data_IF_055090255154
#
_entry.id   IF_055090255154
#
_cell.length_a   1.000
_cell.length_b   1.000
_cell.length_c   1.000
_cell.angle_alpha   90.00
_cell.angle_beta   90.00
_cell.angle_gamma   90.00
#
_symmetry.space_group_name_H-M   'P 1'
#
loop_
_entity.id
_entity.type
_entity.pdbx_description
1 polymer ?
#
# COMPACT_ATOMS: atom_id res chain seq x y z
N UNK A 1 -24.72 -26.25 -19.17
CA UNK A 1 -25.72 -25.81 -18.12
C UNK A 1 -24.49 -24.37 -17.61
N UNK A 2 -25.14 -23.29 -17.63
CA UNK A 2 -24.41 -21.92 -16.78
C UNK A 2 -24.49 -22.83 -14.97
N UNK A 3 -23.14 -22.30 -14.75
CA UNK A 3 -23.12 -22.26 -13.05
C UNK A 3 -24.10 -21.36 -12.23
N UNK A 4 -24.90 -22.31 -11.35
CA UNK A 4 -25.99 -21.90 -10.48
C UNK A 4 -25.85 -20.71 -9.73
N UNK A 5 -26.56 -19.78 -10.20
CA UNK A 5 -26.30 -18.13 -9.33
C UNK A 5 -26.92 -18.32 -8.35
N UNK A 6 -26.13 -17.96 -6.99
CA UNK A 6 -26.26 -17.24 -6.17
C UNK A 6 -27.53 -16.99 -6.14
N UNK A 7 -28.80 -17.76 -5.31
CA UNK A 7 -30.03 -16.58 -4.64
C UNK A 7 -30.18 -16.69 -3.25
N UNK A 8 -30.34 -15.87 -3.21
CA UNK A 8 -29.62 -15.55 -1.56
C UNK A 8 -31.58 -16.43 -0.41
N UNK A 9 -31.45 -16.95 -0.04
CA UNK A 9 -32.47 -17.70 1.21
C UNK A 9 -33.39 -16.06 1.39
N UNK A 10 -33.16 -15.18 1.86
CA UNK A 10 -34.06 -14.22 2.70
C UNK A 10 -34.05 -13.55 1.22
N UNK A 11 -34.99 -13.27 0.77
CA UNK A 11 -35.66 -12.08 -0.19
C UNK A 11 -36.31 -10.80 0.86
N UNK A 12 -36.93 -10.43 1.95
CA UNK A 12 -37.04 -9.89 2.57
C UNK A 12 -35.79 -8.33 2.47
N UNK A 13 -35.91 -7.28 2.30
CA UNK A 13 -35.35 -6.37 2.28
C UNK A 13 -34.69 -5.63 3.90
N UNK A 14 -35.76 -5.92 4.08
CA UNK A 14 -35.49 -5.93 5.75
C UNK A 14 -34.65 -6.42 6.54
N UNK A 15 -34.76 -8.08 6.59
CA UNK A 15 -34.43 -8.71 6.87
C UNK A 15 -32.75 -8.55 6.74
N UNK A 16 -32.06 -8.53 5.29
CA UNK A 16 -31.17 -8.15 4.54
C UNK A 16 -30.13 -7.31 4.90
N UNK A 17 -31.21 -6.26 5.49
CA UNK A 17 -30.39 -4.57 6.12
C UNK A 17 -29.91 -5.20 7.17
N UNK A 18 -30.43 -5.77 8.14
CA UNK A 18 -30.29 -6.49 9.75
C UNK A 18 -29.10 -7.50 9.19
N UNK A 19 -29.03 -8.18 8.49
CA UNK A 19 -27.81 -9.37 8.28
C UNK A 19 -26.93 -8.36 7.81
N UNK A 20 -26.93 -7.46 6.94
CA UNK A 20 -25.68 -6.84 6.70
C UNK A 20 -24.97 -6.16 7.27
N UNK A 21 -25.79 -5.46 8.41
CA UNK A 21 -24.82 -4.75 9.49
C UNK A 21 -24.50 -5.68 10.35
N UNK A 22 -24.89 -6.64 11.23
CA UNK A 22 -24.20 -7.78 11.73
C UNK A 22 -22.75 -8.55 10.94
N UNK A 23 -22.88 -8.18 9.83
CA UNK A 23 -22.25 -8.87 8.96
C UNK A 23 -21.22 -7.70 9.18
N UNK A 24 -21.09 -6.29 8.57
CA UNK A 24 -19.76 -5.57 8.73
C UNK A 24 -19.76 -5.49 9.80
N UNK A 25 -20.49 -5.56 11.08
CA UNK A 25 -19.79 -5.40 12.20
C UNK A 25 -18.88 -6.28 12.45
N UNK A 26 -19.28 -7.91 12.38
CA UNK A 26 -18.44 -8.69 13.08
C UNK A 26 -17.31 -8.09 12.50
N UNK A 27 -17.23 -8.27 10.69
CA UNK A 27 -15.95 -7.99 10.07
C UNK A 27 -14.74 -6.76 10.84
N UNK A 28 -15.85 -5.50 10.83
CA UNK A 28 -14.68 -4.73 11.58
C UNK A 28 -14.33 -4.87 13.12
N UNK A 29 -15.08 -5.63 14.33
CA UNK A 29 -14.78 -5.85 15.13
C UNK A 29 -13.51 -7.28 15.66
N UNK A 30 -13.87 -8.26 14.52
CA UNK A 30 -12.63 -9.09 14.11
C UNK A 30 -11.02 -8.69 13.88
N UNK A 31 -11.14 -6.99 12.96
CA UNK A 31 -10.42 -6.85 12.44
C UNK A 31 -9.71 -6.14 13.23
N UNK A 32 -10.30 -5.60 14.41
CA UNK A 32 -10.20 -4.82 15.33
C UNK A 32 -9.52 -5.43 16.38
N UNK A 33 -10.21 -6.82 16.79
CA UNK A 33 -9.35 -7.99 17.51
C UNK A 33 -7.92 -8.32 17.26
N UNK A 34 -7.50 -8.30 15.72
CA UNK A 34 -6.51 -8.55 15.38
C UNK A 34 -7.05 -10.25 15.07
N UNK A 35 -8.02 -10.70 15.23
CA UNK A 35 -7.78 -12.36 14.74
C UNK A 35 -8.11 -12.89 13.28
N UNK A 36 -7.23 -13.70 12.57
CA UNK A 36 -6.66 -13.91 11.83
C UNK A 36 -8.00 -14.39 10.63
N UNK A 37 -9.37 -14.72 11.07
CA UNK A 37 -10.12 -15.11 10.37
C UNK A 37 -11.64 -14.56 11.27
N UNK A 38 -12.66 -14.48 10.44
CA UNK A 38 -14.15 -14.30 11.03
C UNK A 38 -14.98 -15.11 9.97
N UNK A 39 -16.02 -15.61 10.78
CA UNK A 39 -17.16 -15.91 10.22
C UNK A 39 -18.36 -15.63 10.50
N UNK A 40 -18.93 -15.79 8.98
CA UNK A 40 -20.05 -14.72 8.87
C UNK A 40 -21.36 -15.56 8.80
N UNK A 41 -22.58 -14.71 8.44
CA UNK A 41 -23.66 -15.19 8.51
C UNK A 41 -24.89 -14.21 7.60
N UNK A 42 -24.93 -14.26 6.04
CA UNK A 42 -25.64 -13.62 5.41
C UNK A 42 -26.89 -14.35 4.13
N UNK A 43 -27.54 -13.80 4.26
CA UNK A 43 -29.44 -14.27 3.41
C UNK A 43 -29.19 -15.84 3.49
N UNK A 44 -28.83 -16.56 4.92
CA UNK A 44 -28.84 -18.16 4.92
C UNK A 44 -27.52 -18.57 4.95
N UNK A 45 -26.74 -18.24 4.27
CA UNK A 45 -25.01 -18.59 3.92
C UNK A 45 -24.12 -18.43 5.04
N UNK A 46 -23.69 -19.30 5.12
CA UNK A 46 -22.09 -18.74 5.77
C UNK A 46 -20.59 -18.64 5.16
N UNK A 47 -20.19 -17.40 5.33
CA UNK A 47 -18.48 -17.16 4.99
C UNK A 47 -17.71 -17.01 5.99
N UNK A 48 -16.36 -17.63 5.58
CA UNK A 48 -15.57 -17.80 6.63
C UNK A 48 -13.98 -16.64 5.42
N UNK A 49 -13.82 -15.27 6.23
CA UNK A 49 -12.92 -14.20 5.64
C UNK A 49 -11.84 -14.33 6.27
N UNK A 50 -11.13 -14.85 5.63
CA UNK A 50 -9.60 -14.26 6.12
C UNK A 50 -9.09 -12.75 6.50
N UNK A 51 -8.21 -12.43 7.52
CA UNK A 51 -7.89 -10.77 7.46
C UNK A 51 -6.51 -11.17 8.22
N UNK A 52 -5.90 -10.07 7.59
CA UNK A 52 -6.18 -8.92 6.87
C UNK A 52 -6.64 -8.64 5.61
N UNK A 53 -7.64 -7.96 5.03
CA UNK A 53 -8.12 -7.48 3.60
C UNK A 53 -6.60 -7.99 2.38
N UNK A 54 -6.81 -8.40 1.59
CA UNK A 54 -5.86 -8.89 0.75
C UNK A 54 -5.65 -7.17 -0.08
N UNK A 55 -6.40 -6.14 0.24
CA UNK A 55 -6.11 -5.14 -0.37
C UNK A 55 -7.67 -3.83 -0.50
N UNK A 56 -7.21 -2.72 -0.31
CA UNK A 56 -8.63 -2.10 -0.42
C UNK A 56 -8.25 -1.11 -2.22
N UNK A 57 -9.67 -0.67 -3.14
CA UNK A 57 -9.60 -0.37 -4.11
C UNK A 57 -10.21 0.77 -4.12
N UNK A 58 -10.37 1.79 -5.11
CA UNK A 58 -11.57 2.89 -5.29
C UNK A 58 -12.75 2.43 -4.90
N UNK A 59 -13.23 0.92 -4.95
CA UNK A 59 -14.77 0.17 -5.33
C UNK A 59 -15.00 -0.25 -4.13
N UNK A 60 -13.70 -1.04 -3.15
CA UNK A 60 -14.38 -1.17 -1.74
C UNK A 60 -13.14 -2.35 -1.44
N UNK A 61 -12.83 -2.85 -0.17
CA UNK A 61 -12.11 -3.63 0.53
C UNK A 61 -12.44 -5.36 -0.18
N UNK A 62 -11.59 -6.03 -0.04
CA UNK A 62 -11.27 -7.40 -0.65
C UNK A 62 -10.51 -8.47 0.46
N UNK A 63 -11.23 -9.12 0.51
CA UNK A 63 -11.47 -10.49 1.66
C UNK A 63 -10.82 -11.92 0.85
N UNK A 64 -9.91 -12.48 1.02
CA UNK A 64 -9.61 -13.92 0.73
C UNK A 64 -10.70 -14.60 1.69
N UNK A 65 -11.39 -15.87 0.92
CA UNK A 65 -12.44 -16.42 1.90
C UNK A 65 -12.05 -17.84 2.29
N UNK A 66 -11.85 -18.27 2.97
CA UNK A 66 -11.64 -19.69 3.24
C UNK A 66 -13.05 -20.25 3.14
N UNK A 67 -13.14 -21.74 2.30
CA UNK A 67 -14.31 -22.11 1.47
C UNK A 67 -14.97 -22.48 2.99
N UNK A 68 -16.67 -22.40 2.72
CA UNK A 68 -17.55 -23.24 2.89
C UNK A 68 -19.02 -22.41 2.32
N UNK A 69 -19.51 -23.17 1.77
CA UNK A 69 -20.48 -22.90 0.98
C UNK A 69 -21.33 -22.05 0.92
N UNK A 70 -21.07 -20.83 -0.12
CA UNK A 70 -21.58 -20.08 -0.64
C UNK A 70 -22.71 -20.41 -1.64
N UNK A 71 -23.77 -20.83 -1.58
CA UNK A 71 -24.60 -21.13 -3.04
C UNK A 71 -24.38 -22.37 -3.64
N UNK A 72 -23.69 -22.83 -2.76
CA UNK A 72 -23.20 -24.80 -3.63
C UNK A 72 -21.64 -24.50 -4.74
N UNK A 73 -21.03 -23.21 -4.86
CA UNK A 73 -19.68 -23.29 -5.00
C UNK A 73 -18.66 -24.56 -4.65
N UNK A 74 -18.20 -25.07 -5.36
CA UNK A 74 -17.16 -26.13 -4.85
C UNK A 74 -16.21 -25.63 -4.47
N UNK A 75 -15.95 -26.08 -3.11
CA UNK A 75 -14.81 -26.19 -1.92
C UNK A 75 -13.60 -25.85 -2.55
N UNK A 76 -12.99 -26.21 -4.07
CA UNK A 76 -11.89 -26.52 -4.56
C UNK A 76 -11.80 -24.87 -5.90
N UNK A 77 -12.53 -24.31 -5.16
CA UNK A 77 -12.08 -22.55 -6.04
C UNK A 77 -11.39 -21.80 -5.40
N UNK A 78 -10.66 -21.04 -5.51
CA UNK A 78 -10.23 -19.85 -4.56
C UNK A 78 -11.06 -18.82 -4.88
N UNK A 79 -11.72 -18.30 -3.42
CA UNK A 79 -12.64 -17.00 -4.03
C UNK A 79 -12.21 -15.82 -2.69
N UNK A 80 -12.92 -14.62 -3.22
CA UNK A 80 -12.66 -13.60 -2.77
C UNK A 80 -13.81 -12.73 -2.59
N UNK A 81 -14.30 -11.64 -1.64
CA UNK A 81 -15.41 -11.45 -1.33
C UNK A 81 -14.88 -10.01 -1.31
N UNK A 82 -15.73 -9.08 -2.29
CA UNK A 82 -15.58 -7.95 -2.24
C UNK A 82 -16.52 -6.89 -1.24
N UNK A 83 -15.67 -6.23 -0.79
CA UNK A 83 -17.16 -5.72 -0.03
C UNK A 83 -17.25 -4.01 -0.64
N UNK A 84 -18.40 -3.57 -1.17
CA UNK A 84 -18.46 -1.83 -1.36
C UNK A 84 -18.09 -1.13 0.11
N UNK A 85 -17.72 -0.05 -0.77
CA UNK A 85 -17.52 0.88 0.14
C UNK A 85 -19.01 1.56 0.86
N UNK A 86 -19.09 2.11 2.19
CA UNK A 86 -20.33 2.76 2.30
C UNK A 86 -20.64 4.35 1.66
N UNK A 87 -20.74 4.60 0.57
CA UNK A 87 -20.74 5.60 -0.34
C UNK A 87 -21.83 5.12 -1.22
N UNK A 88 -22.64 6.22 -1.34
CA UNK A 88 -24.37 5.93 -2.34
C UNK A 88 -23.82 5.25 -3.52
N UNK A 89 -22.98 5.90 -4.77
CA UNK A 89 -22.21 5.25 -5.89
C UNK A 89 -21.44 3.77 -5.85
N UNK A 90 -21.27 3.14 -4.04
CA UNK A 90 -20.49 2.10 -4.57
C UNK A 90 -21.17 0.93 -4.91
N UNK A 91 -22.51 0.97 -4.29
CA UNK A 91 -23.15 -0.31 -4.70
C UNK A 91 -23.89 -0.70 -6.24
N UNK A 92 -24.42 0.70 -6.55
CA UNK A 92 -24.75 0.67 -8.17
C UNK A 92 -23.33 0.20 -9.24
N UNK A 93 -22.02 0.50 -8.57
CA UNK A 93 -20.96 -0.05 -9.09
C UNK A 93 -20.84 -1.27 -9.14
N UNK A 94 -20.99 -1.38 -7.86
CA UNK A 94 -20.69 -3.66 -7.95
C UNK A 94 -22.04 -4.13 -9.31
N UNK A 95 -22.91 -3.67 -9.29
CA UNK A 95 -23.51 -3.90 -9.99
C UNK A 95 -23.29 -3.91 -11.18
N UNK A 96 -22.90 -2.84 -11.81
CA UNK A 96 -21.88 -2.42 -13.26
C UNK A 96 -20.52 -3.28 -13.29
N UNK A 97 -20.28 -3.47 -12.13
CA UNK A 97 -19.26 -4.08 -12.53
C UNK A 97 -19.37 -5.65 -12.59
N UNK A 98 -20.85 -6.26 -12.66
CA UNK A 98 -21.33 -7.81 -12.92
C UNK A 98 -21.26 -7.50 -14.17
N UNK A 99 -22.29 -6.31 -14.59
CA UNK A 99 -22.68 -6.49 -16.33
C UNK A 99 -21.10 -6.31 -16.98
N UNK A 100 -20.25 -5.76 -16.78
CA UNK A 100 -19.13 -5.44 -17.60
C UNK A 100 -18.30 -6.58 -17.53
N UNK A 101 -18.46 -7.54 -16.60
CA UNK A 101 -17.80 -9.16 -16.13
C UNK A 101 -17.95 -9.97 -17.03
N UNK A 102 -19.50 -10.22 -17.21
CA UNK A 102 -20.09 -11.05 -18.19
C UNK A 102 -19.95 -10.80 -19.50
N UNK A 103 -20.26 -9.16 -19.98
CA UNK A 103 -19.46 -9.10 -21.14
C UNK A 103 -18.27 -9.45 -21.48
N UNK A 104 -17.32 -9.14 -21.07
CA UNK A 104 -16.14 -9.81 -21.15
C UNK A 104 -15.86 -11.33 -21.58
N UNK A 105 -16.55 -11.65 -20.20
CA UNK A 105 -16.44 -13.58 -20.31
C UNK A 105 -16.78 -13.83 -21.82
N UNK A 106 -18.42 -13.62 -22.31
CA UNK A 106 -18.72 -13.61 -23.69
C UNK A 106 -17.75 -13.34 -24.44
N UNK A 107 -16.95 -11.83 -24.46
CA UNK A 107 -16.02 -11.91 -25.72
C UNK A 107 -14.86 -12.46 -25.52
N UNK A 108 -14.49 -13.62 -24.31
CA UNK A 108 -13.17 -14.15 -24.07
C UNK A 108 -12.24 -13.34 -24.00
N UNK A 109 -12.70 -12.21 -23.37
CA UNK A 109 -11.74 -11.56 -22.34
C UNK A 109 -11.17 -12.33 -21.31
N UNK A 110 -10.17 -12.46 -20.50
CA UNK A 110 -9.77 -12.77 -19.00
C UNK A 110 -9.99 -11.98 -18.06
N UNK A 111 -11.19 -12.22 -17.13
CA UNK A 111 -11.85 -11.46 -16.00
C UNK A 111 -11.86 -12.08 -15.53
N UNK A 112 -12.17 -11.77 -13.32
CA UNK A 112 -12.31 -12.60 -12.32
C UNK A 112 -13.95 -13.01 -12.90
N UNK A 113 -14.32 -14.17 -12.55
CA UNK A 113 -15.78 -14.12 -12.65
C UNK A 113 -16.53 -14.37 -11.36
N UNK A 114 -17.41 -13.01 -11.38
CA UNK A 114 -18.38 -12.49 -9.91
C UNK A 114 -19.60 -14.43 -10.10
N UNK A 115 -19.51 -14.70 -8.77
CA UNK A 115 -20.21 -15.92 -8.50
C UNK A 115 -21.70 -15.46 -7.91
N UNK A 116 -21.27 -14.99 -7.20
CA UNK A 116 -22.63 -13.93 -5.88
C UNK A 116 -22.15 -12.65 -5.95
N UNK A 117 -23.51 -12.01 -5.96
CA UNK A 117 -24.11 -10.83 -5.80
C UNK A 117 -24.58 -10.12 -4.96
N UNK A 118 -24.83 -9.58 -3.69
CA UNK A 118 -25.77 -9.07 -2.97
C UNK A 118 -26.37 -8.19 -3.60
N UNK A 119 -28.33 -8.59 -3.59
CA UNK A 119 -28.98 -8.10 -4.11
C UNK A 119 -29.19 -6.45 -4.02
N UNK A 120 -28.64 -6.26 -2.77
CA UNK A 120 -28.50 -4.34 -2.44
C UNK A 120 -27.11 -4.19 -2.58
N UNK A 121 -26.51 -4.76 -3.11
CA UNK A 121 -24.56 -3.99 -3.86
C UNK A 121 -23.95 -4.31 -2.93
N UNK A 122 -24.21 -4.46 -1.98
CA UNK A 122 -23.14 -4.28 -0.95
C UNK A 122 -21.73 -5.07 -0.85
N UNK A 123 -21.83 -6.28 -1.50
CA UNK A 123 -19.92 -7.03 -2.07
C UNK A 123 -20.76 -8.14 -2.87
N UNK A 124 -19.82 -8.94 -3.79
CA UNK A 124 -19.50 -9.62 -4.81
C UNK A 124 -18.84 -10.49 -4.48
N UNK A 125 -18.84 -11.95 -4.22
CA UNK A 125 -18.40 -12.94 -4.32
C UNK A 125 -17.50 -13.26 -5.73
N UNK A 126 -16.03 -13.24 -6.20
CA UNK A 126 -15.36 -13.62 -7.29
C UNK A 126 -14.60 -14.78 -7.08
N UNK A 127 -14.30 -14.77 -8.62
CA UNK A 127 -12.48 -15.65 -8.54
C UNK A 127 -11.52 -14.71 -7.52
N UNK A 128 -11.00 -15.34 -6.89
CA UNK A 128 -9.08 -15.23 -6.64
C UNK A 128 -8.46 -15.06 -7.68
N UNK A 129 -7.86 -13.84 -7.86
CA UNK A 129 -6.47 -14.35 -8.87
C UNK A 129 -5.52 -14.16 -8.18
N UNK A 130 -4.45 -15.10 -8.56
CA UNK A 130 -3.44 -15.65 -8.33
C UNK A 130 -2.28 -14.34 -8.99
N UNK A 131 -1.51 -13.49 -8.36
CA UNK A 131 -0.75 -12.58 -9.76
C UNK A 131 -0.52 -11.64 -9.58
N UNK A 132 0.21 -10.93 -10.25
CA UNK A 132 1.08 -9.59 -9.91
C UNK A 132 0.40 -8.17 -10.79
N UNK A 133 0.10 -7.13 -10.20
CA UNK A 133 -0.23 -6.49 -11.15
C UNK A 133 0.99 -5.82 -12.46
N UNK A 134 0.63 -5.34 -13.51
CA UNK A 134 1.67 -4.67 -14.45
C UNK A 134 2.71 -3.77 -13.97
N UNK A 135 2.19 -2.93 -12.95
CA UNK A 135 2.94 -2.19 -12.32
C UNK A 135 4.33 -2.98 -11.43
N UNK A 136 3.80 -3.93 -10.50
CA UNK A 136 4.84 -4.64 -10.21
C UNK A 136 5.61 -5.05 -10.70
N UNK A 137 5.34 -5.94 -11.83
CA UNK A 137 6.21 -6.60 -12.78
C UNK A 137 6.89 -5.71 -13.61
N UNK A 138 6.82 -4.17 -13.86
CA UNK A 138 7.41 -3.21 -14.62
C UNK A 138 8.26 -2.65 -14.02
N UNK A 139 8.31 -2.66 -12.43
CA UNK A 139 9.25 -2.49 -11.61
C UNK A 139 10.42 -3.07 -11.42
N UNK A 140 10.47 -4.25 -11.43
CA UNK A 140 11.15 -5.79 -11.32
C UNK A 140 11.12 -6.18 -12.71
N UNK A 141 11.47 -5.62 -14.10
CA UNK A 141 10.78 -6.11 -15.17
C UNK A 141 12.49 -6.53 -15.92
N UNK A 142 13.84 -5.55 -15.57
CA UNK A 142 15.27 -5.81 -15.75
C UNK A 142 15.78 -6.76 -14.99
N UNK A 143 14.54 -7.13 -13.27
CA UNK A 143 15.90 -8.78 -13.08
C UNK A 143 15.41 -9.81 -13.43
N UNK A 144 14.07 -9.93 -14.05
CA UNK A 144 13.59 -10.78 -14.90
C UNK A 144 14.99 -11.56 -16.08
N UNK A 145 14.47 -13.38 -16.06
CA UNK A 145 15.25 -13.55 -17.55
C UNK A 145 14.75 -12.63 -18.72
N UNK A 146 15.97 -13.02 -19.68
CA UNK A 146 15.67 -12.81 -21.43
C UNK A 146 14.19 -13.27 -21.66
N UNK A 147 14.08 -14.34 -21.41
CA UNK A 147 13.03 -15.32 -22.09
C UNK A 147 11.94 -15.08 -21.16
N UNK A 148 11.84 -14.55 -19.89
CA UNK A 148 10.69 -14.35 -19.28
C UNK A 148 9.81 -12.40 -19.64
N UNK A 149 11.05 -11.76 -19.98
CA UNK A 149 10.93 -10.90 -20.66
C UNK A 149 10.42 -10.79 -21.92
N UNK A 150 10.70 -11.31 -22.59
CA UNK A 150 9.88 -11.43 -24.20
C UNK A 150 9.03 -12.05 -24.25
N UNK A 151 8.52 -13.03 -23.25
CA UNK A 151 6.96 -13.76 -23.07
C UNK A 151 6.30 -12.13 -22.56
N UNK A 152 6.56 -11.70 -21.34
CA UNK A 152 5.80 -10.64 -20.83
C UNK A 152 5.75 -9.53 -21.90
N UNK A 153 6.48 -9.24 -22.99
CA UNK A 153 6.42 -8.36 -23.28
C UNK A 153 4.91 -8.57 -24.84
N UNK A 154 5.23 -9.82 -25.47
CA UNK A 154 4.70 -10.31 -26.28
C UNK A 154 3.17 -10.94 -25.65
N UNK A 155 2.94 -11.75 -24.79
CA UNK A 155 1.36 -11.89 -24.29
C UNK A 155 1.22 -10.38 -23.75
N UNK A 156 1.29 -9.73 -23.15
CA UNK A 156 0.75 -8.20 -22.81
C UNK A 156 0.47 -7.47 -24.43
N UNK A 157 1.63 -7.09 -24.90
CA UNK A 157 1.10 -6.85 -26.27
C UNK A 157 -0.41 -7.14 -26.99
N UNK A 158 -0.24 -8.33 -26.89
CA UNK A 158 -1.33 -8.98 -27.53
C UNK A 158 -2.47 -8.83 -27.08
N UNK A 159 -2.57 -9.06 -25.62
CA UNK A 159 -3.87 -8.77 -24.58
C UNK A 159 -4.11 -7.29 -24.65
N UNK A 160 -3.32 -6.09 -25.04
CA UNK A 160 -3.82 -5.00 -25.36
C UNK A 160 -4.33 -4.84 -26.91
N UNK A 161 -3.54 -5.37 -27.71
CA UNK A 161 -4.64 -5.22 -28.90
C UNK A 161 -5.51 -5.60 -29.20
N UNK A 162 -5.78 -7.04 -28.37
CA UNK A 162 -6.83 -7.34 -28.26
C UNK A 162 -8.13 -6.56 -27.59
N UNK A 163 -7.85 -5.88 -26.43
CA UNK A 163 -8.77 -5.22 -25.98
C UNK A 163 -8.63 -3.83 -26.84
N UNK A 164 -7.90 -3.37 -26.96
CA UNK A 164 -8.21 -2.03 -28.17
C UNK A 164 -8.75 -2.74 -29.36
N UNK A 165 -8.71 -4.19 -29.99
CA UNK A 165 -9.52 -4.16 -31.13
C UNK A 165 -11.39 -3.96 -30.55
N UNK A 166 -11.70 -4.88 -29.58
CA UNK A 166 -12.89 -4.83 -28.80
C UNK A 166 -13.23 -3.24 -28.82
N UNK A 167 -12.61 -2.30 -28.14
CA UNK A 167 -13.26 -1.18 -27.85
C UNK A 167 -13.01 -0.57 -29.50
N UNK A 168 -12.45 -0.48 -30.26
CA UNK A 168 -13.23 -0.25 -31.50
C UNK A 168 -14.43 -0.42 -31.92
N UNK A 169 -14.92 -1.71 -31.67
CA UNK A 169 -16.02 -2.54 -32.30
C UNK A 169 -16.99 -2.07 -31.22
N UNK A 170 -16.90 -1.79 -29.98
CA UNK A 170 -17.90 -1.61 -28.76
C UNK A 170 -17.23 -0.80 -28.56
N UNK A 171 -16.98 0.68 -28.41
CA UNK A 171 -16.99 1.83 -27.90
C UNK A 171 -17.21 2.19 -25.91
N UNK A 172 -18.91 1.83 -26.32
CA UNK A 172 -19.38 1.59 -25.03
C UNK A 172 -18.77 0.59 -23.66
N UNK A 173 -18.33 -0.49 -24.36
CA UNK A 173 -17.35 -1.14 -22.87
C UNK A 173 -16.19 -0.65 -22.57
N UNK A 174 -15.42 0.27 -23.50
CA UNK A 174 -14.46 0.99 -22.87
C UNK A 174 -14.15 0.86 -20.93
N UNK A 175 -13.20 0.10 -20.66
CA UNK A 175 -12.72 0.27 -19.55
C UNK A 175 -11.35 0.72 -19.58
N UNK A 176 -10.76 0.87 -18.29
CA UNK A 176 -9.47 1.84 -18.02
C UNK A 176 -8.44 0.65 -18.11
N UNK A 177 -7.43 0.91 -19.00
CA UNK A 177 -6.36 0.43 -19.27
C UNK A 177 -5.19 0.51 -17.98
N UNK A 178 -5.63 0.28 -16.93
CA UNK A 178 -4.45 1.02 -15.76
C UNK A 178 -3.71 -0.37 -15.52
N UNK A 179 -2.29 -0.18 -15.48
CA UNK A 179 -1.32 -0.78 -15.10
C UNK A 179 -1.57 -1.69 -13.81
N UNK A 180 -2.14 -1.10 -13.29
CA UNK A 180 -2.70 -1.60 -11.27
C UNK A 180 -4.07 -2.91 -12.37
N UNK A 181 -4.80 -2.60 -13.31
CA UNK A 181 -5.91 -3.37 -13.31
C UNK A 181 -5.42 -4.79 -14.03
N UNK A 182 -4.38 -4.57 -15.03
CA UNK A 182 -3.90 -5.86 -15.52
C UNK A 182 -3.34 -6.48 -14.84
N UNK A 183 -3.27 -7.84 -14.73
CA UNK A 183 -2.44 -9.12 -13.95
C UNK A 183 -1.89 -9.91 -14.56
N UNK A 184 -0.59 -10.57 -14.56
CA UNK A 184 0.33 -11.98 -14.67
C UNK A 184 -0.41 -12.51 -13.86
N UNK A 185 -1.26 -13.81 -14.26
CA UNK A 185 -0.98 -14.96 -13.40
C UNK A 185 -0.06 -15.54 -13.14
N UNK A 186 -0.28 -16.20 -11.89
CA UNK A 186 1.21 -16.70 -11.21
C UNK A 186 0.65 -17.91 -10.78
N UNK A 187 1.12 -18.86 -10.22
CA UNK A 187 0.93 -20.33 -9.88
C UNK A 187 2.11 -20.49 -8.95
N UNK A 188 2.29 -20.67 -7.60
CA UNK A 188 3.19 -21.18 -6.49
C UNK A 188 4.36 -20.26 -6.78
N UNK A 189 3.84 -18.45 -7.03
CA UNK A 189 4.58 -17.48 -7.10
C UNK A 189 5.37 -17.63 -8.48
N UNK A 190 5.26 -18.56 -8.99
CA UNK A 190 6.10 -18.30 -11.08
C UNK A 190 4.87 -17.51 -11.53
N UNK A 191 5.51 -16.99 -12.60
CA UNK A 191 4.39 -17.19 -13.52
C UNK A 191 4.19 -18.34 -14.59
N UNK A 192 2.69 -18.63 -15.13
CA UNK A 192 1.88 -19.66 -15.33
C UNK A 192 3.17 -19.49 -17.17
N UNK A 193 2.87 -20.75 -17.41
CA UNK A 193 3.37 -20.98 -18.88
C UNK A 193 2.08 -21.81 -19.80
N UNK A 194 1.14 -20.65 -20.31
CA UNK A 194 1.65 -19.13 -21.25
C UNK A 194 1.17 -18.41 -19.73
N UNK A 195 1.92 -17.74 -20.38
CA UNK A 195 1.77 -16.35 -19.02
C UNK A 195 0.54 -15.87 -18.12
N UNK A 196 -0.51 -15.51 -19.17
CA UNK A 196 -2.10 -15.55 -18.72
C UNK A 196 -2.27 -14.12 -18.39
N UNK A 197 -2.52 -13.32 -19.03
CA UNK A 197 -3.23 -12.18 -18.71
C UNK A 197 -4.73 -11.95 -17.92
N UNK A 198 -4.88 -10.91 -17.09
CA UNK A 198 -6.32 -11.02 -16.61
C UNK A 198 -6.70 -9.03 -16.12
N UNK A 199 -8.09 -8.85 -16.86
CA UNK A 199 -7.95 -7.23 -16.61
C UNK A 199 -8.71 -7.71 -14.82
N UNK A 200 -8.59 -7.04 -14.20
CA UNK A 200 -9.15 -6.85 -12.63
C UNK A 200 -9.91 -5.51 -12.73
N UNK A 201 -11.01 -5.71 -11.97
CA UNK A 201 -11.92 -4.43 -11.75
C UNK A 201 -12.28 -3.93 -12.80
N UNK A 202 -13.09 -4.54 -14.13
CA UNK A 202 -13.48 -3.49 -15.59
C UNK A 202 -14.91 -3.04 -14.92
N UNK A 203 -14.19 -1.84 -14.52
CA UNK A 203 -15.34 -0.60 -14.57
C UNK A 203 -15.05 0.42 -16.08
N UNK A 204 -16.50 0.28 -16.53
CA UNK A 204 -16.33 1.32 -17.70
C UNK A 204 -15.80 2.63 -17.54
N UNK A 205 -15.62 3.23 -18.44
CA UNK A 205 -14.88 4.87 -18.26
C UNK A 205 -15.59 5.46 -19.66
N UNK A 206 -16.58 6.65 -19.85
CA UNK A 206 -17.05 7.02 -20.75
C UNK A 206 -16.35 8.53 -21.22
N UNK A 207 -15.23 8.60 -20.45
CA UNK A 207 -14.14 9.85 -20.68
C UNK A 207 -13.55 9.60 -20.95
N UNK A 208 -12.43 8.31 -21.63
CA UNK A 208 -11.13 8.14 -22.53
C UNK A 208 -11.30 7.60 -23.73
N UNK A 209 -10.74 8.24 -24.44
CA UNK A 209 -10.31 7.78 -25.54
C UNK A 209 -9.04 7.24 -25.68
N UNK A 210 -9.24 6.24 -26.68
CA UNK A 210 -7.92 4.83 -27.03
C UNK A 210 -7.54 5.14 -28.16
N UNK A 211 -7.86 6.36 -29.05
CA UNK A 211 -7.37 7.35 -30.15
C UNK A 211 -5.72 7.19 -30.28
N UNK A 212 -4.96 6.75 -31.11
CA UNK A 212 -3.21 5.90 -31.38
C UNK A 212 -3.45 5.45 -29.98
N UNK A 213 -3.56 4.73 -29.35
CA UNK A 213 -2.99 3.90 -28.28
C UNK A 213 -2.14 2.87 -28.40
N UNK A 214 -1.38 2.55 -28.18
CA UNK A 214 -0.35 1.57 -28.80
C UNK A 214 0.63 0.74 -27.62
N UNK A 215 0.54 -0.24 -27.69
CA UNK A 215 1.88 -1.36 -26.63
C UNK A 215 2.98 -0.31 -26.43
N UNK A 216 3.85 0.15 -27.45
CA UNK A 216 4.73 0.61 -27.68
C UNK A 216 4.46 2.32 -26.53
N UNK A 217 3.49 3.09 -27.00
CA UNK A 217 2.98 3.93 -25.95
C UNK A 217 2.79 3.39 -24.46
N UNK A 218 1.89 2.40 -24.38
CA UNK A 218 1.39 2.13 -23.08
C UNK A 218 2.95 1.76 -22.35
N UNK A 219 3.51 0.91 -22.89
CA UNK A 219 5.27 1.16 -22.21
C UNK A 219 5.54 2.07 -21.79
N UNK A 220 6.38 2.65 -22.76
CA UNK A 220 7.24 3.91 -22.65
C UNK A 220 6.72 5.35 -21.75
N UNK A 221 5.18 4.93 -22.12
CA UNK A 221 4.77 6.59 -21.60
C UNK A 221 3.67 6.43 -20.45
N UNK A 222 2.81 5.53 -20.89
CA UNK A 222 1.89 5.49 -20.21
C UNK A 222 2.33 4.61 -18.15
N UNK A 223 2.84 3.64 -18.54
CA UNK A 223 3.26 3.02 -17.25
C UNK A 223 4.11 3.97 -16.26
N UNK A 224 5.36 4.63 -17.36
CA UNK A 224 6.39 5.18 -16.15
C UNK A 224 5.42 6.62 -15.46
N UNK A 225 4.54 7.16 -16.24
CA UNK A 225 3.76 7.88 -15.91
C UNK A 225 2.88 7.89 -14.68
N UNK A 226 2.10 6.60 -14.89
CA UNK A 226 1.15 6.20 -13.75
C UNK A 226 2.16 5.66 -12.61
N UNK A 227 2.98 5.08 -13.02
CA UNK A 227 4.24 4.41 -11.58
C UNK A 227 4.48 6.36 -10.68
N UNK A 228 5.03 7.10 -11.90
CA UNK A 228 5.57 8.29 -11.30
C UNK A 228 3.80 9.02 -10.42
N UNK A 229 2.65 8.87 -10.83
CA UNK A 229 1.76 9.38 -10.06
C UNK A 229 1.84 8.51 -9.05
N UNK A 230 1.46 7.48 -9.17
CA UNK A 230 1.16 6.32 -7.88
C UNK A 230 2.73 6.49 -6.20
N UNK A 231 3.84 6.75 -7.23
CA UNK A 231 4.55 7.29 -5.96
C UNK A 231 4.18 8.39 -5.75
N UNK A 232 4.14 9.41 -6.42
CA UNK A 232 3.69 10.89 -5.51
C UNK A 232 2.03 10.68 -5.03
N UNK A 233 1.63 9.77 -4.95
CA UNK A 233 0.33 9.88 -4.38
C UNK A 233 0.14 8.62 -2.91
N UNK A 234 1.65 8.05 -2.64
CA UNK A 234 1.46 6.84 -1.77
C UNK A 234 1.14 5.80 -2.27
N UNK A 235 -0.14 5.51 -3.59
CA UNK A 235 -0.87 4.36 -4.05
C UNK A 235 0.27 3.20 -4.10
N UNK A 236 1.61 3.41 -5.03
CA UNK A 236 2.38 2.73 -5.57
C UNK A 236 2.93 1.34 -3.88
N UNK A 237 2.58 2.00 -2.54
CA UNK A 237 2.95 1.23 -1.19
C UNK A 237 2.28 0.37 -0.91
N UNK A 238 0.64 0.47 -1.61
CA UNK A 238 -0.70 -0.13 -1.73
C UNK A 238 -0.57 -1.64 -2.65
N UNK A 239 -0.16 -1.13 -3.97
CA UNK A 239 -0.20 -2.05 -4.84
C UNK A 239 0.82 -3.00 -5.13
N UNK A 240 2.23 -2.24 -4.25
CA UNK A 240 3.15 -3.65 -4.49
C UNK A 240 3.60 -3.42 -2.70
N UNK A 241 2.48 -4.20 -2.73
CA UNK A 241 3.22 -4.32 -0.65
C UNK A 241 4.50 -5.08 -0.25
N UNK A 242 5.16 -4.31 -0.09
CA UNK A 242 7.22 -5.14 0.65
C UNK A 242 6.12 -5.78 1.82
N UNK A 243 6.63 -6.77 1.42
CA UNK A 243 6.61 -7.80 2.91
C UNK A 243 7.16 -7.15 4.24
N UNK A 244 6.04 -6.12 5.14
CA UNK A 244 7.66 -5.93 6.19
C UNK A 244 7.41 -7.08 7.00
N UNK A 245 8.64 -7.61 6.60
CA UNK A 245 9.05 -8.79 7.46
C UNK A 245 8.83 -8.85 8.61
N UNK A 246 8.83 -9.84 9.59
CA UNK A 246 8.35 -10.32 10.88
C UNK A 246 9.40 -9.40 11.72
N UNK A 247 11.04 -9.80 11.15
CA UNK A 247 12.01 -9.16 12.34
C UNK A 247 12.17 -7.08 12.00
N UNK A 248 11.26 -6.49 10.57
CA UNK A 248 11.15 -5.26 10.83
C UNK A 248 9.90 -4.68 11.48
N UNK A 249 8.92 -5.80 12.15
CA UNK A 249 7.72 -5.35 12.92
C UNK A 249 8.29 -5.48 14.58
N UNK A 250 9.45 -6.31 14.37
CA UNK A 250 9.70 -6.87 15.88
C UNK A 250 10.55 -5.71 16.49
N UNK A 251 11.60 -5.15 15.61
CA UNK A 251 12.88 -4.50 15.74
C UNK A 251 12.15 -3.29 16.06
N UNK A 252 10.90 -2.93 15.60
CA UNK A 252 10.06 -1.21 15.23
C UNK A 252 9.96 -1.19 17.03
N UNK A 253 9.32 -2.48 17.29
CA UNK A 253 8.76 -2.29 18.41
C UNK A 253 9.90 -1.84 20.12
N UNK A 254 11.02 -2.14 20.10
CA UNK A 254 12.04 -1.44 20.79
C UNK A 254 12.48 -0.09 21.16
N UNK A 255 11.82 0.63 19.22
CA UNK A 255 12.28 2.04 19.12
C UNK A 255 11.22 2.94 19.85
N UNK A 256 11.90 3.83 20.82
CA UNK A 256 11.25 5.09 21.63
C UNK A 256 9.77 5.80 20.52
N UNK A 257 10.36 5.97 19.65
CA UNK A 257 9.23 6.63 18.28
C UNK A 257 7.86 5.38 18.27
N UNK A 258 8.22 4.03 18.69
CA UNK A 258 7.13 3.57 18.48
C UNK A 258 6.35 2.88 19.97
N UNK A 259 6.70 3.72 20.76
CA UNK A 259 6.68 3.56 22.05
C UNK A 259 4.76 3.55 22.16
N UNK A 260 4.14 2.83 22.88
CA UNK A 260 2.72 2.91 23.07
C UNK A 260 1.79 2.64 22.02
N UNK A 261 2.94 2.29 20.80
CA UNK A 261 1.77 1.82 20.04
C UNK A 261 1.60 0.11 19.72
N UNK A 262 0.45 -0.14 19.10
CA UNK A 262 -0.26 -1.76 19.06
C UNK A 262 0.41 -1.81 17.79
N UNK A 263 0.63 -3.25 18.26
CA UNK A 263 1.46 -4.13 16.45
C UNK A 263 0.82 -3.39 14.93
N UNK A 264 -0.69 -3.61 15.20
CA UNK A 264 -1.37 -2.92 14.45
C UNK A 264 -1.28 -1.38 13.71
N UNK A 265 -1.00 -0.84 15.04
CA UNK A 265 -0.66 0.44 14.53
C UNK A 265 1.31 0.75 13.87
N UNK A 266 2.23 -0.26 14.62
CA UNK A 266 3.42 0.12 13.57
C UNK A 266 3.06 -0.87 12.83
N UNK A 267 2.79 -1.65 12.39
CA UNK A 267 2.38 -2.03 11.10
C UNK A 267 1.94 -1.36 9.61
N UNK A 268 0.79 -0.41 10.43
CA UNK A 268 0.51 0.47 9.50
C UNK A 268 1.27 1.72 8.74
N UNK A 269 2.06 1.80 10.29
CA UNK A 269 3.30 2.69 9.88
C UNK A 269 4.12 2.75 9.05
N UNK A 270 4.47 1.36 9.51
CA UNK A 270 5.80 0.45 8.69
C UNK A 270 5.05 0.51 6.95
N UNK A 271 4.06 -0.01 6.71
CA UNK A 271 3.96 0.03 5.48
C UNK A 271 3.39 1.71 4.75
N UNK A 272 3.50 2.32 5.38
CA UNK A 272 3.62 3.47 4.72
C UNK A 272 5.04 4.27 4.58
N UNK A 273 6.04 3.68 5.03
CA UNK A 273 7.07 3.79 5.31
C UNK A 273 7.63 3.34 4.33
N UNK A 274 8.91 3.85 3.89
CA UNK A 274 9.80 3.13 2.81
C UNK A 274 11.60 2.67 3.43
N UNK A 275 11.52 1.89 3.29
CA UNK A 275 13.14 1.08 3.52
C UNK A 275 13.95 1.25 3.19
N UNK A 276 15.27 2.45 3.41
CA UNK A 276 16.49 2.60 2.41
C UNK A 276 17.59 2.31 2.89
N UNK A 277 18.89 1.88 1.79
CA UNK A 277 20.11 1.44 2.65
C UNK A 277 20.79 2.37 1.76
N UNK A 278 21.62 2.71 2.54
CA UNK A 278 23.06 3.66 2.11
C UNK A 278 24.34 3.03 2.62
N UNK A 279 25.18 2.90 1.66
CA UNK A 279 26.61 2.08 1.98
C UNK A 279 27.55 3.29 2.31
N UNK A 280 28.70 2.96 3.48
CA UNK A 280 29.41 4.12 3.99
C UNK A 280 29.59 5.23 3.00
N UNK A 281 29.94 6.09 3.99
CA UNK A 281 30.05 7.79 3.23
C UNK A 281 28.95 8.39 2.36
N UNK A 282 28.00 7.49 2.35
CA UNK A 282 26.77 8.14 1.69
C UNK A 282 26.54 9.10 1.95
N UNK A 283 25.87 9.97 1.24
CA UNK A 283 24.82 11.55 1.80
C UNK A 283 23.95 11.20 2.04
N UNK A 284 22.66 10.99 3.40
CA UNK A 284 22.06 10.69 3.57
C UNK A 284 21.21 12.02 3.53
N UNK A 285 21.30 13.01 3.88
CA UNK A 285 20.80 14.21 4.33
C UNK A 285 21.92 15.66 4.00
N UNK A 286 21.57 16.51 3.44
CA UNK A 286 22.84 17.68 2.98
C UNK A 286 22.13 18.97 4.03
N UNK A 287 23.04 19.51 4.63
CA UNK A 287 22.67 20.83 5.56
C UNK A 287 22.25 21.52 4.11
N UNK A 288 21.38 22.47 4.97
CA UNK A 288 20.53 23.76 3.71
C UNK A 288 19.76 23.28 2.58
N UNK A 289 19.70 21.91 2.62
CA UNK A 289 18.71 21.16 1.08
C UNK A 289 17.29 21.38 2.43
N UNK A 290 16.28 21.80 1.09
CA UNK A 290 14.90 21.72 1.55
C UNK A 290 14.83 19.90 1.55
N UNK A 291 14.02 19.91 2.16
CA UNK A 291 13.82 18.24 2.49
C UNK A 291 11.91 17.85 3.28
N UNK A 292 11.22 17.42 2.91
CA UNK A 292 9.81 17.06 3.36
C UNK A 292 9.69 15.13 4.04
N UNK A 293 11.01 14.88 4.32
CA UNK A 293 11.10 13.35 4.94
C UNK A 293 11.84 13.35 6.24
N UNK A 294 11.75 12.23 6.89
CA UNK A 294 12.44 12.28 8.33
C UNK A 294 13.00 10.74 7.74
N UNK A 295 13.88 10.15 8.87
CA UNK A 295 14.37 9.44 9.02
C UNK A 295 14.43 8.53 10.32
N UNK A 296 14.06 6.97 10.16
CA UNK A 296 14.83 6.23 11.70
C UNK A 296 15.56 5.45 10.89
N UNK A 297 16.96 5.26 12.02
CA UNK A 297 18.39 3.94 11.89
C UNK A 297 17.29 2.64 12.28
N UNK A 298 17.36 2.04 11.55
CA UNK A 298 17.16 0.50 11.76
C UNK A 298 18.38 -0.26 12.43
N UNK A 299 19.48 0.15 11.35
CA UNK A 299 20.68 -0.41 11.81
C UNK A 299 21.75 -0.16 11.28
N UNK A 300 23.51 0.45 11.22
CA UNK A 300 24.05 0.69 10.85
C UNK A 300 24.51 2.52 12.20
N UNK A 301 25.34 2.92 11.64
CA UNK A 301 25.25 4.30 12.31
C UNK A 301 25.86 5.54 10.96
N UNK A 302 25.22 6.63 11.32
CA UNK A 302 25.02 8.08 10.84
C UNK A 302 25.88 8.63 11.49
N UNK A 303 26.73 9.70 10.49
CA UNK A 303 27.53 10.58 10.95
C UNK A 303 27.02 11.93 11.34
N UNK A 304 26.25 12.77 11.84
CA UNK A 304 25.87 14.14 11.85
C UNK A 304 26.74 14.99 11.70
N UNK A 305 27.38 16.09 10.73
CA UNK A 305 28.34 17.14 10.62
C UNK A 305 27.69 18.56 10.66
N UNK A 306 28.23 19.42 11.12
CA UNK A 306 27.85 20.86 10.53
C UNK A 306 29.10 21.79 10.63
N UNK A 307 28.94 22.54 9.56
CA UNK A 307 29.87 23.16 9.25
C UNK A 307 31.58 23.07 8.63
N UNK A 308 32.25 23.81 8.21
CA UNK A 308 33.59 23.33 7.50
C UNK A 308 35.01 22.99 8.66
N UNK A 309 35.63 21.89 8.25
CA UNK A 309 36.64 21.44 9.52
C UNK A 309 37.26 22.25 10.32
N UNK A 310 37.10 23.38 9.87
CA UNK A 310 38.61 24.43 9.96
C UNK A 310 38.08 25.91 10.50
N UNK A 311 36.93 25.68 10.84
CA UNK A 311 35.88 26.53 11.77
C UNK A 311 35.43 26.48 12.53
N UNK A 312 35.80 27.50 14.06
CA UNK A 312 34.86 27.66 15.26
C UNK A 312 33.25 27.28 14.62
N UNK A 313 32.78 26.13 15.97
CA UNK A 313 31.70 25.22 15.45
C UNK A 313 31.24 24.29 14.75
N UNK A 314 32.80 23.64 14.18
CA UNK A 314 31.91 22.29 13.33
C UNK A 314 31.46 21.46 14.59
N UNK A 315 30.52 20.54 14.00
CA UNK A 315 29.98 19.93 14.93
C UNK A 315 29.85 18.81 14.45
N UNK A 316 30.34 17.33 14.61
CA UNK A 316 30.09 16.05 15.02
C UNK A 316 29.94 14.72 15.86
N UNK A 317 28.21 14.36 15.09
CA UNK A 317 27.78 13.55 16.57
C UNK A 317 27.54 12.19 15.55
N UNK A 318 28.17 10.53 16.24
CA UNK A 318 27.48 9.16 15.88
C UNK A 318 26.33 9.28 16.46
N UNK A 319 25.02 9.00 15.56
CA UNK A 319 24.14 8.54 15.42
C UNK A 319 23.49 7.38 15.35
N UNK A 320 23.16 6.36 16.66
CA UNK A 320 22.89 4.96 15.87
C UNK A 320 21.25 4.31 15.85
N UNK A 321 21.15 3.39 15.85
CA UNK A 321 20.13 2.47 15.85
C UNK A 321 18.89 3.03 16.90
N UNK A 322 17.90 3.39 16.32
CA UNK A 322 16.64 3.96 16.67
C UNK A 322 16.43 5.35 16.95
N UNK A 323 17.58 5.91 16.30
CA UNK A 323 17.48 7.64 16.01
C UNK A 323 16.48 7.52 14.90
N UNK A 324 16.06 9.13 15.13
CA UNK A 324 15.62 9.56 14.10
C UNK A 324 16.16 11.10 13.67
N UNK A 325 16.44 10.90 12.40
CA UNK A 325 16.97 12.24 11.50
C UNK A 325 15.88 12.47 10.40
N UNK A 326 16.18 14.48 10.34
CA UNK A 326 15.53 15.09 9.88
C UNK A 326 14.56 15.56 9.96
N UNK A 327 13.86 15.01 11.19
CA UNK A 327 12.51 15.48 11.82
C UNK A 327 12.58 16.94 12.40
N UNK A 328 12.92 17.98 12.10
CA UNK A 328 12.91 19.44 12.82
C UNK A 328 12.62 19.84 11.06
N UNK A 329 13.21 19.49 10.06
CA UNK A 329 13.03 19.88 8.86
C UNK A 329 11.34 19.74 8.04
N UNK A 330 10.84 18.26 8.86
CA UNK A 330 9.81 17.98 8.78
C UNK A 330 8.35 18.16 9.02
N UNK A 331 8.98 18.98 10.63
CA UNK A 331 7.89 19.40 11.47
C UNK A 331 7.46 20.87 11.63
N UNK A 332 9.03 21.40 11.44
CA UNK A 332 9.24 22.71 11.17
C UNK A 332 9.24 23.87 10.02
N UNK A 333 9.20 22.78 9.09
CA UNK A 333 9.23 23.28 7.45
C UNK A 333 10.43 24.21 7.26
N UNK A 334 11.74 23.96 7.85
CA UNK A 334 12.51 24.16 7.80
C UNK A 334 13.90 23.71 6.62
N UNK A 335 15.00 24.38 5.73
CA UNK A 335 15.77 23.40 5.47
C UNK A 335 16.30 22.87 6.63
N UNK A 336 17.37 21.61 5.89
CA UNK A 336 18.07 20.59 7.06
C UNK A 336 19.08 21.46 7.94
N UNK A 337 18.96 21.07 9.21
CA UNK A 337 19.98 22.01 9.95
C UNK A 337 21.52 21.27 9.88
N UNK A 338 22.03 20.53 9.44
CA UNK A 338 22.66 19.22 9.46
C UNK A 338 23.26 18.45 8.12
N UNK A 339 23.74 18.36 7.79
CA UNK A 339 24.35 17.18 6.69
C UNK A 339 24.53 15.59 7.27
N UNK A 340 23.81 15.22 7.19
CA UNK A 340 23.90 13.56 7.75
C UNK A 340 25.20 12.42 6.36
N UNK A 341 25.62 11.45 7.04
CA UNK A 341 26.39 10.89 6.25
C UNK A 341 26.34 9.76 6.52
N UNK A 342 26.31 8.45 6.31
CA UNK A 342 26.33 6.54 6.43
C UNK A 342 27.75 6.81 6.91
N UNK A 343 28.36 6.59 8.50
CA UNK A 343 29.16 5.69 8.78
C UNK A 343 29.83 4.36 8.93
N UNK A 344 28.66 3.53 8.36
CA UNK A 344 28.60 2.38 8.35
C UNK A 344 27.90 2.05 6.65
N UNK A 345 27.44 0.50 6.79
CA UNK A 345 26.28 -0.01 5.83
C UNK A 345 24.96 0.83 7.05
N UNK A 346 23.81 1.63 6.71
CA UNK A 346 23.17 1.88 6.50
C UNK A 346 21.67 0.84 6.34
N UNK A 347 20.79 0.68 7.26
CA UNK A 347 19.79 0.54 7.04
C UNK A 347 18.42 1.35 7.87
N UNK A 348 17.58 2.47 7.18
CA UNK A 348 17.14 3.36 7.63
C UNK A 348 15.50 3.64 6.94
N UNK A 349 14.56 3.80 7.91
CA UNK A 349 12.83 3.91 7.62
C UNK A 349 13.10 5.41 7.09
N UNK A 350 12.44 5.59 6.26
CA UNK A 350 12.00 6.51 5.63
C UNK A 350 10.38 7.31 5.73
N UNK A 351 10.07 8.14 5.95
CA UNK A 351 9.01 8.58 6.10
C UNK A 351 8.37 10.20 5.88
N UNK A 352 8.21 9.84 4.18
CA UNK A 352 7.74 11.37 3.12
C UNK A 352 6.52 12.08 4.19
N UNK A 353 6.28 13.35 4.11
CA UNK A 353 5.26 14.44 5.06
C UNK A 353 4.31 14.05 3.79
N UNK A 354 3.78 13.69 2.62
CA UNK A 354 2.66 13.28 1.94
C UNK A 354 2.07 12.51 2.35
N UNK A 355 2.74 11.39 2.52
CA UNK A 355 2.45 10.09 3.02
C UNK A 355 1.73 10.18 4.55
N UNK A 356 3.03 10.67 5.04
CA UNK A 356 2.13 10.81 6.57
C UNK A 356 1.04 11.97 7.32
N UNK A 357 0.66 13.02 5.79
CA UNK A 357 -0.46 13.56 5.85
C UNK A 357 -1.31 12.91 5.55
N UNK A 358 -1.59 12.06 4.95
CA UNK A 358 -2.28 10.81 4.51
C UNK A 358 -2.80 10.42 5.39
N UNK A 359 -1.89 9.60 6.47
CA UNK A 359 -2.28 9.18 7.74
C UNK A 359 -2.96 9.51 8.55
N UNK A 360 -2.88 11.31 9.09
CA UNK A 360 -3.59 12.01 9.90
C UNK A 360 -4.84 12.03 9.28
N UNK A 361 -5.13 12.39 7.65
CA UNK A 361 -6.46 12.99 6.59
C UNK A 361 -7.29 11.79 7.18
N UNK A 362 -6.31 10.55 7.09
CA UNK A 362 -7.58 9.54 7.68
C UNK A 362 -8.14 9.02 9.10
N UNK A 363 -7.62 10.09 9.89
CA UNK A 363 -7.71 10.13 11.26
C UNK A 363 -7.77 8.67 11.92
N UNK A 364 -6.87 8.15 11.99
CA UNK A 364 -5.77 7.22 12.43
C UNK A 364 -5.17 7.78 13.42
N UNK A 365 -5.15 6.69 14.55
CA UNK A 365 -4.47 7.28 15.78
C UNK A 365 -2.88 6.81 15.66
N UNK A 366 -2.09 5.85 14.83
CA UNK A 366 -1.28 5.68 14.93
C UNK A 366 -0.40 7.09 14.51
N UNK A 367 -0.65 7.47 13.57
CA UNK A 367 0.27 9.21 13.09
C UNK A 367 0.71 9.81 14.27
N UNK A 368 -0.82 10.25 14.70
CA UNK A 368 -0.70 11.29 16.57
C UNK A 368 -0.27 10.71 17.28
N UNK A 369 0.16 9.19 17.72
CA UNK A 369 0.91 8.76 18.87
C UNK A 369 2.88 8.84 18.18
N UNK A 370 2.88 8.56 17.29
CA UNK A 370 4.45 8.83 16.56
C UNK A 370 4.96 10.07 16.52
N UNK A 371 3.88 11.34 15.88
CA UNK A 371 4.15 12.54 16.42
C UNK A 371 4.40 12.89 17.63
N UNK A 372 3.74 12.66 18.64
CA UNK A 372 4.02 12.42 20.37
C UNK A 372 5.18 12.37 20.70
N UNK A 373 5.47 11.03 20.01
CA UNK A 373 6.58 10.41 20.61
C UNK A 373 8.20 11.16 19.60
N UNK A 374 7.70 11.26 18.52
CA UNK A 374 8.58 12.72 18.24
C UNK A 374 8.94 13.86 19.02
N UNK A 375 7.88 13.90 19.62
CA UNK A 375 7.86 15.26 20.19
C UNK A 375 8.59 15.13 21.48
N UNK A 376 8.06 14.32 22.11
CA UNK A 376 8.94 13.64 23.42
C UNK A 376 10.25 13.27 22.94
N UNK A 377 10.85 12.57 22.18
CA UNK A 377 12.21 12.26 21.44
C UNK A 377 12.72 14.10 21.78
N UNK A 378 11.94 14.80 21.03
CA UNK A 378 13.00 16.35 20.51
C UNK A 378 12.88 17.13 21.80
N UNK A 379 11.66 17.16 23.10
CA UNK A 379 12.05 17.78 24.27
C UNK A 379 12.81 17.13 25.34
N UNK A 380 12.92 15.52 25.69
CA UNK A 380 14.49 15.11 26.13
C UNK A 380 16.05 15.44 25.26
N UNK A 381 15.76 15.70 24.04
CA UNK A 381 17.03 15.87 23.81
C UNK A 381 17.18 17.56 23.85
N UNK A 382 16.62 18.63 23.78
CA UNK A 382 16.44 19.58 24.36
C UNK A 382 17.01 19.74 25.79
N UNK A 383 16.13 19.04 26.53
CA UNK A 383 16.73 19.22 27.80
C UNK A 383 17.85 18.39 28.27
N UNK A 384 18.26 17.68 27.53
CA UNK A 384 20.02 17.16 27.83
C UNK A 384 20.83 18.18 27.17
N UNK A 385 20.57 19.01 26.08
CA UNK A 385 21.37 20.59 25.97
C UNK A 385 21.41 21.57 26.73
N UNK A 386 20.35 21.52 27.81
CA UNK A 386 20.10 22.90 28.36
C UNK A 386 21.32 22.26 29.64
N UNK A 387 21.00 21.17 30.21
CA UNK A 387 21.90 20.48 30.86
C UNK A 387 23.11 20.66 30.95
N UNK A 388 23.60 20.40 29.76
CA UNK A 388 25.17 20.42 29.22
C UNK A 388 25.26 22.23 28.99
N UNK A 389 24.56 23.17 28.44
CA UNK A 389 24.82 24.67 28.56
C UNK A 389 25.18 25.09 30.13
N UNK A 390 24.14 24.82 30.80
CA UNK A 390 24.58 25.37 32.22
C UNK A 390 25.40 24.77 32.52
N UNK A 391 25.73 23.10 32.59
CA UNK A 391 27.30 22.73 33.20
C UNK A 391 28.19 23.45 32.10
N UNK A 392 28.23 24.35 31.05
CA UNK A 392 29.60 24.68 31.15
C UNK A 392 29.82 26.26 31.06
N UNK A 393 28.32 26.70 31.57
CA UNK A 393 28.32 27.92 31.99
C UNK A 393 29.15 28.36 33.56
N UNK A 394 28.63 27.28 34.48
CA UNK A 394 29.13 26.90 35.39
C UNK A 394 30.99 26.89 35.44
N UNK A 395 31.10 26.41 34.44
CA UNK A 395 33.10 25.66 34.38
C UNK A 395 33.42 26.93 34.00
N UNK A 396 32.69 27.45 32.99
CA UNK A 396 33.46 29.27 32.72
C UNK A 396 33.20 30.37 33.69
N UNK A 397 32.01 30.44 34.97
CA UNK A 397 31.72 30.99 36.14
C UNK A 397 32.95 30.80 37.04
N UNK A 398 33.86 29.84 37.15
CA UNK A 398 34.65 29.77 38.04
C UNK A 398 36.14 29.74 38.11
N UNK A 399 36.19 30.13 36.52
CA UNK A 399 37.87 30.65 35.71
C UNK A 399 38.17 31.66 36.09
N UNK A 400 37.79 32.60 36.63
CA UNK A 400 38.22 34.17 36.86
C UNK A 400 38.69 33.95 38.59
N UNK A 401 40.23 33.56 38.55
CA UNK A 401 40.95 34.48 40.27
C UNK A 401 40.63 35.81 39.73
N UNK A 402 39.99 36.06 41.08
CA UNK A 402 40.24 38.10 41.49
C UNK A 402 41.47 38.55 41.43
#
# INVERSE_FOLDING_TARGET
MGPEEWKPQATDPARLEDEAVRFFQAVQQASAASRPEVDLAYAGERFTLALPPLGEGDRGMVYRMKATSVGGLPASVPLCLKVAKQEAVCRERLLEERMTTDFFLAEKVAVPRIHALDPLGRFAVKDLVEGEPVTSLYLRFNQLSARTQGLVLHDLEAFLDRLLALFRKRPDCQVSLSPNNIYVLTEGGRFRDPLGLVLIDPGTTLKKSYEGFTFAKYWTEVLPDRIRKYQRTGYLQWLVPREVTTSERDVARDFEIFRGLTSSEVFLLLKAARTVEFDAEEVILREGAIGENFYLVLEGEVEARRGAFTKPGSFRARIGRGSVLGEMAFLLHVPRSMTAVAATRCKLIEIDQDQFNELLAAKLTAPYKLLRNVAVILAERLHALDRTHEALLEESGRGIPA
#
